data_IF_678716645806
#
_entry.id   IF_678716645806
#
_cell.length_a   1.000
_cell.length_b   1.000
_cell.length_c   1.000
_cell.angle_alpha   90.00
_cell.angle_beta   90.00
_cell.angle_gamma   90.00
#
_symmetry.space_group_name_H-M   'P 1'
#
loop_
_entity.id
_entity.type
_entity.pdbx_description
1 polymer ?
#
# COMPACT_ATOMS: atom_id res chain seq x y z
N UNK A 1 38.65 -1.77 -26.96
CA UNK A 1 38.44 -2.52 -25.64
C UNK A 1 37.10 -1.93 -25.67
N UNK A 2 36.11 -2.72 -26.39
CA UNK A 2 34.89 -2.36 -25.93
C UNK A 2 34.38 -2.52 -24.47
N UNK A 3 33.19 -2.13 -24.18
CA UNK A 3 32.06 -2.51 -22.98
C UNK A 3 31.70 -1.16 -22.49
N UNK A 4 30.63 -0.58 -22.62
CA UNK A 4 29.20 -0.96 -22.61
C UNK A 4 28.34 0.19 -22.22
N UNK A 5 28.15 1.43 -23.40
CA UNK A 5 26.97 2.32 -23.12
C UNK A 5 25.26 2.01 -23.19
N UNK A 6 24.85 1.16 -22.35
CA UNK A 6 23.71 0.62 -21.95
C UNK A 6 22.94 1.71 -22.92
N UNK A 7 22.58 1.67 -24.02
CA UNK A 7 21.72 2.65 -24.71
C UNK A 7 20.04 1.77 -24.14
N UNK A 8 19.53 2.89 -23.28
CA UNK A 8 18.06 2.85 -22.71
C UNK A 8 17.70 3.50 -24.33
N UNK A 9 17.16 2.45 -25.11
CA UNK A 9 16.03 3.01 -26.40
C UNK A 9 15.20 3.57 -26.13
N UNK A 10 14.63 4.82 -26.97
CA UNK A 10 13.40 5.30 -26.10
C UNK A 10 12.26 4.98 -26.91
N UNK A 11 12.10 3.18 -26.88
CA UNK A 11 11.18 2.33 -27.47
C UNK A 11 9.97 1.70 -26.12
N UNK A 12 10.54 1.94 -25.05
CA UNK A 12 9.61 1.24 -24.12
C UNK A 12 8.79 2.39 -23.68
N UNK A 13 8.38 3.55 -24.00
CA UNK A 13 7.92 4.62 -23.47
C UNK A 13 6.14 4.22 -24.28
N UNK A 14 5.47 3.08 -23.94
CA UNK A 14 4.00 3.03 -24.09
C UNK A 14 3.19 4.71 -23.52
N UNK A 15 2.94 5.41 -24.39
CA UNK A 15 2.62 6.95 -24.49
C UNK A 15 1.02 6.73 -24.38
N UNK A 16 0.43 6.19 -23.69
CA UNK A 16 -0.60 6.61 -22.84
C UNK A 16 -1.47 7.60 -22.76
N UNK A 17 -1.52 8.87 -23.89
CA UNK A 17 -1.47 10.56 -23.69
C UNK A 17 -3.02 10.59 -23.44
N UNK A 18 -3.40 11.06 -22.54
CA UNK A 18 -4.89 11.75 -22.48
C UNK A 18 -4.92 13.20 -22.41
N UNK A 19 -6.01 13.53 -23.48
CA UNK A 19 -6.17 14.56 -24.42
C UNK A 19 -7.06 15.15 -23.48
N UNK A 20 -7.52 16.67 -22.52
CA UNK A 20 -8.01 16.82 -21.87
C UNK A 20 -8.38 18.33 -22.28
N UNK A 21 -9.30 18.66 -22.44
CA UNK A 21 -9.82 20.48 -22.99
C UNK A 21 -10.44 20.93 -21.88
N UNK A 22 -9.31 22.22 -21.21
CA UNK A 22 -9.69 23.11 -20.46
C UNK A 22 -10.62 24.05 -20.72
N UNK A 23 -11.22 24.26 -19.55
CA UNK A 23 -13.13 25.54 -19.66
C UNK A 23 -12.64 26.65 -20.85
N UNK A 24 -11.53 27.25 -20.59
CA UNK A 24 -10.53 28.31 -21.84
C UNK A 24 -10.36 27.76 -23.41
N UNK A 25 -11.07 26.37 -23.25
CA UNK A 25 -10.81 26.01 -25.01
C UNK A 25 -9.47 25.70 -25.12
N UNK A 26 -8.78 25.49 -24.38
CA UNK A 26 -7.29 24.87 -24.87
C UNK A 26 -7.07 23.48 -24.31
N UNK A 27 -6.44 22.93 -25.37
CA UNK A 27 -6.42 21.71 -25.24
C UNK A 27 -5.08 21.44 -24.59
N UNK A 28 -5.08 20.60 -23.02
CA UNK A 28 -3.90 19.96 -22.31
C UNK A 28 -3.69 18.63 -22.18
N UNK A 29 -2.38 18.33 -23.25
CA UNK A 29 -1.32 16.85 -23.37
C UNK A 29 -1.27 16.87 -21.73
N UNK A 30 -1.88 15.57 -21.45
CA UNK A 30 -0.86 15.37 -19.92
C UNK A 30 -0.59 13.70 -20.61
N UNK A 31 0.95 13.11 -19.96
CA UNK A 31 1.41 11.67 -19.84
C UNK A 31 0.71 11.34 -18.57
N UNK A 32 0.57 10.16 -18.27
CA UNK A 32 0.05 9.38 -17.17
C UNK A 32 1.11 8.18 -16.91
N UNK A 33 1.82 8.28 -15.42
CA UNK A 33 3.12 7.59 -15.09
C UNK A 33 2.33 6.01 -15.26
N UNK A 34 2.64 5.19 -15.51
CA UNK A 34 2.12 3.76 -15.43
C UNK A 34 2.53 2.80 -14.06
N UNK A 35 3.65 3.48 -13.58
CA UNK A 35 4.17 3.24 -12.59
C UNK A 35 3.12 3.60 -11.36
N UNK A 36 3.31 5.14 -11.40
CA UNK A 36 2.36 5.25 -9.80
C UNK A 36 1.00 5.91 -10.47
N UNK A 37 0.44 6.13 -11.94
CA UNK A 37 -0.52 7.00 -11.79
C UNK A 37 -0.59 8.60 -12.09
N UNK A 38 0.60 9.23 -11.81
CA UNK A 38 0.86 10.94 -11.70
C UNK A 38 0.26 11.08 -13.14
N UNK A 39 -0.65 12.68 -13.31
CA UNK A 39 -0.45 13.13 -14.56
C UNK A 39 0.39 14.10 -14.86
N UNK A 40 1.02 13.82 -15.32
CA UNK A 40 2.73 14.81 -15.95
C UNK A 40 1.95 15.61 -17.00
N UNK A 41 2.81 16.76 -17.81
CA UNK A 41 2.31 17.66 -18.21
C UNK A 41 3.17 16.75 -19.44
N UNK A 42 2.31 16.41 -20.90
CA UNK A 42 2.69 15.63 -21.86
C UNK A 42 3.06 16.34 -23.64
N UNK A 43 2.69 17.79 -23.00
CA UNK A 43 2.78 18.94 -24.42
C UNK A 43 4.01 18.69 -25.35
N UNK A 44 4.19 19.04 -26.43
CA UNK A 44 5.26 19.43 -27.52
C UNK A 44 6.10 20.60 -26.69
N UNK A 45 5.60 21.30 -25.73
CA UNK A 45 6.33 22.39 -25.65
C UNK A 45 6.79 22.23 -23.92
N UNK A 46 6.15 21.21 -23.31
CA UNK A 46 6.86 20.78 -22.18
C UNK A 46 8.17 20.17 -21.78
N UNK A 47 8.87 19.98 -22.64
CA UNK A 47 10.08 19.00 -23.16
C UNK A 47 9.95 17.64 -21.77
N UNK A 48 10.91 16.99 -22.02
CA UNK A 48 10.59 15.27 -21.49
C UNK A 48 11.57 14.78 -19.98
N UNK A 49 12.08 15.99 -19.80
CA UNK A 49 13.37 16.20 -18.68
C UNK A 49 12.61 15.70 -17.54
N UNK A 50 11.44 16.68 -17.57
CA UNK A 50 10.37 16.01 -15.86
C UNK A 50 10.14 14.93 -15.72
N UNK A 51 9.51 14.41 -17.13
CA UNK A 51 9.24 12.67 -17.08
C UNK A 51 9.80 12.22 -17.05
N UNK A 52 11.61 12.03 -17.41
CA UNK A 52 12.66 11.49 -17.24
C UNK A 52 12.80 11.43 -15.59
N UNK A 53 12.83 12.65 -14.99
CA UNK A 53 13.16 12.81 -13.85
C UNK A 53 12.26 11.73 -12.63
N UNK A 54 10.79 12.09 -13.47
CA UNK A 54 9.88 11.69 -12.86
C UNK A 54 9.92 9.84 -12.58
N UNK A 55 10.30 9.26 -13.92
CA UNK A 55 10.41 7.70 -13.74
C UNK A 55 11.29 7.47 -13.07
N UNK A 56 12.51 8.43 -13.07
CA UNK A 56 13.70 7.69 -11.94
C UNK A 56 13.22 8.16 -10.43
N UNK A 57 12.39 9.13 -10.26
CA UNK A 57 12.27 9.11 -8.64
C UNK A 57 10.90 8.54 -8.30
N UNK A 58 9.73 7.91 -9.69
CA UNK A 58 8.90 6.91 -9.31
C UNK A 58 9.18 5.76 -8.93
N UNK A 59 10.41 4.88 -9.15
CA UNK A 59 11.06 3.81 -9.34
C UNK A 59 11.23 4.04 -7.57
N UNK A 60 11.82 5.44 -7.30
CA UNK A 60 12.08 5.02 -5.94
C UNK A 60 11.26 5.49 -4.74
N UNK A 61 10.20 6.00 -5.27
CA UNK A 61 9.05 6.20 -4.30
C UNK A 61 8.09 4.87 -4.00
N UNK A 62 7.94 4.39 -5.66
CA UNK A 62 6.92 2.71 -4.70
C UNK A 62 7.88 1.98 -4.14
N UNK A 63 8.86 1.90 -4.46
CA UNK A 63 9.93 0.97 -4.05
C UNK A 63 10.38 1.75 -2.12
N UNK A 64 9.67 2.62 -1.61
CA UNK A 64 9.84 3.66 -0.39
C UNK A 64 8.72 3.17 -0.24
N UNK A 65 8.04 2.20 0.06
CA UNK A 65 7.39 0.92 1.21
C UNK A 65 8.72 1.22 1.95
N UNK A 66 8.90 1.88 3.63
CA UNK A 66 10.10 1.70 4.13
C UNK A 66 9.81 0.50 4.59
N UNK A 67 10.88 -0.67 4.84
CA UNK A 67 11.32 -1.55 5.36
C UNK A 67 10.74 -1.62 6.54
N UNK A 68 10.88 -0.56 7.30
CA UNK A 68 10.34 -0.90 8.82
C UNK A 68 8.43 -0.32 8.64
N UNK A 69 8.02 -0.01 7.66
CA UNK A 69 6.38 0.10 7.97
C UNK A 69 6.16 -2.00 7.24
N UNK A 70 6.43 -2.85 8.26
CA UNK A 70 5.77 -3.94 7.86
C UNK A 70 6.40 -5.09 7.53
N UNK A 71 7.70 -5.50 7.27
CA UNK A 71 7.49 -7.03 7.21
C UNK A 71 8.17 -7.80 8.43
N UNK A 72 7.72 -8.37 9.32
CA UNK A 72 7.99 -9.29 9.60
C UNK A 72 7.85 -10.68 9.41
N UNK A 73 9.42 -11.00 8.97
CA UNK A 73 9.39 -12.63 8.38
C UNK A 73 9.21 -13.19 8.83
N UNK A 74 8.29 -13.99 8.63
CA UNK A 74 7.19 -15.43 8.94
C UNK A 74 8.08 -16.44 8.68
N UNK A 75 8.01 -17.90 8.99
CA UNK A 75 7.94 -19.20 8.32
C UNK A 75 6.72 -20.07 8.12
N UNK A 76 6.77 -20.39 6.29
CA UNK A 76 5.63 -21.21 6.37
C UNK A 76 5.50 -22.20 6.76
N UNK A 77 4.54 -23.44 6.87
CA UNK A 77 4.77 -24.82 7.20
C UNK A 77 6.12 -25.34 6.20
N UNK A 78 6.48 -25.09 5.39
CA UNK A 78 7.71 -25.57 4.84
C UNK A 78 8.91 -24.95 4.70
N UNK A 79 9.15 -24.36 5.66
CA UNK A 79 10.16 -23.51 6.28
C UNK A 79 10.94 -22.35 5.37
N UNK A 80 9.64 -21.87 4.30
CA UNK A 80 9.86 -20.56 3.36
C UNK A 80 9.77 -19.27 4.25
N UNK A 81 10.77 -18.51 4.02
CA UNK A 81 10.66 -16.80 4.55
C UNK A 81 9.44 -16.07 3.82
N UNK A 82 8.33 -16.08 4.41
CA UNK A 82 7.23 -15.28 4.45
C UNK A 82 7.24 -13.92 4.73
N UNK A 83 6.22 -12.94 3.94
CA UNK A 83 7.14 -11.34 4.40
C UNK A 83 5.00 -11.86 5.27
N UNK A 84 5.00 -11.45 6.78
CA UNK A 84 3.74 -10.83 7.53
C UNK A 84 3.48 -9.75 6.86
N UNK A 85 2.38 -9.18 6.44
CA UNK A 85 1.34 -7.99 6.22
C UNK A 85 0.49 -8.17 7.37
N UNK A 86 0.76 -7.20 8.41
CA UNK A 86 -0.49 -6.57 8.90
C UNK A 86 -1.89 -6.09 8.30
N UNK A 87 -2.87 -6.52 8.65
CA UNK A 87 -4.16 -5.76 8.06
C UNK A 87 -4.84 -5.64 9.65
N UNK A 88 -5.71 -4.65 9.74
CA UNK A 88 -6.70 -4.72 11.14
C UNK A 88 -7.57 -5.36 10.58
N UNK A 89 -8.03 -5.83 9.40
CA UNK A 89 -9.35 -6.91 9.40
C UNK A 89 -8.89 -8.30 9.53
N UNK A 90 -7.38 -9.14 9.37
CA UNK A 90 -7.24 -10.08 10.02
C UNK A 90 -7.10 -9.75 11.75
N UNK A 91 -6.48 -8.97 11.72
CA UNK A 91 -6.42 -8.72 13.32
C UNK A 91 -7.51 -8.29 14.00
N UNK A 92 -8.64 -8.26 13.41
CA UNK A 92 -9.82 -8.03 14.15
C UNK A 92 -10.73 -9.46 14.59
N UNK A 93 -10.47 -9.72 13.14
CA UNK A 93 -10.67 -11.41 12.93
C UNK A 93 -10.52 -12.06 14.29
N UNK A 94 -9.47 -12.65 14.14
CA UNK A 94 -8.21 -13.60 15.41
C UNK A 94 -9.15 -13.25 16.52
N UNK A 95 -8.56 -11.80 16.79
CA UNK A 95 -9.31 -11.50 17.79
C UNK A 95 -10.92 -11.83 18.72
N UNK A 96 -11.63 -11.50 17.41
CA UNK A 96 -12.90 -11.91 17.65
C UNK A 96 -12.96 -13.50 17.66
N UNK A 97 -12.81 -14.40 17.38
CA UNK A 97 -12.51 -16.11 17.07
C UNK A 97 -11.90 -16.00 18.76
N UNK A 98 -10.69 -15.47 18.86
CA UNK A 98 -9.96 -15.46 20.18
C UNK A 98 -11.12 -15.50 21.35
N UNK A 99 -12.14 -14.40 21.66
CA UNK A 99 -13.00 -13.72 22.22
C UNK A 99 -14.20 -15.02 22.46
N UNK A 100 -14.60 -15.45 21.45
CA UNK A 100 -15.59 -16.80 21.07
C UNK A 100 -14.95 -18.17 21.53
N UNK A 101 -14.04 -18.65 21.46
CA UNK A 101 -13.08 -19.41 21.60
C UNK A 101 -13.01 -19.50 23.31
N UNK A 102 -12.56 -18.40 24.23
CA UNK A 102 -12.15 -18.29 25.52
C UNK A 102 -13.51 -17.88 26.57
N UNK A 103 -14.13 -17.81 25.82
CA UNK A 103 -15.59 -17.25 26.37
C UNK A 103 -15.60 -15.81 26.91
N UNK A 104 -14.94 -14.79 26.26
CA UNK A 104 -14.31 -13.91 26.97
C UNK A 104 -15.59 -12.87 26.27
N UNK A 105 -15.82 -11.54 26.95
CA UNK A 105 -16.68 -10.92 26.93
C UNK A 105 -16.12 -9.75 25.93
N UNK A 106 -17.47 -9.32 25.47
CA UNK A 106 -16.97 -8.71 23.92
C UNK A 106 -16.47 -7.04 24.54
N UNK A 107 -16.85 -6.81 25.14
CA UNK A 107 -16.29 -5.45 25.84
C UNK A 107 -14.83 -5.19 26.55
N UNK A 108 -14.64 -6.59 26.16
CA UNK A 108 -13.14 -6.79 26.26
C UNK A 108 -12.13 -6.00 25.40
N UNK A 109 -12.27 -5.67 24.03
CA UNK A 109 -11.46 -5.31 23.10
C UNK A 109 -11.57 -3.52 23.33
N UNK A 110 -12.14 -3.39 24.03
CA UNK A 110 -12.67 -1.91 24.14
C UNK A 110 -11.38 -1.30 25.55
N UNK A 111 -11.02 -2.14 26.07
CA UNK A 111 -10.45 -2.26 27.43
C UNK A 111 -8.77 -1.37 26.77
N UNK A 112 -8.67 -0.27 27.34
CA UNK A 112 -7.40 0.63 27.00
C UNK A 112 -6.09 -0.27 26.94
N UNK A 113 -6.34 -0.70 28.59
CA UNK A 113 -4.74 -1.43 28.60
C UNK A 113 -4.17 -2.63 27.58
N UNK A 114 -5.65 -3.80 26.98
CA UNK A 114 -5.71 -4.41 26.29
C UNK A 114 -4.62 -4.03 24.59
N UNK A 115 -5.32 -2.71 24.31
CA UNK A 115 -4.86 -2.37 22.84
C UNK A 115 -3.67 -1.49 23.49
N UNK A 116 -3.75 -0.83 24.19
CA UNK A 116 -1.95 -0.55 25.12
C UNK A 116 -1.18 -1.73 24.59
N UNK A 117 -1.30 -2.85 25.30
CA UNK A 117 -0.33 -4.00 25.37
C UNK A 117 -0.23 -4.68 24.33
N UNK A 118 -1.43 -4.96 23.47
CA UNK A 118 -1.07 -5.21 21.94
C UNK A 118 0.08 -4.29 20.78
N UNK A 119 -0.46 -2.81 20.95
CA UNK A 119 0.46 -1.83 20.49
C UNK A 119 1.93 -1.93 20.50
N UNK A 120 2.01 -1.92 22.45
CA UNK A 120 3.28 -1.51 22.92
C UNK A 120 4.22 -3.45 22.35
N UNK A 121 3.68 -4.59 22.57
CA UNK A 121 4.08 -5.30 22.29
C UNK A 121 4.33 -6.36 21.52
N UNK A 122 3.20 -6.01 20.14
CA UNK A 122 3.18 -6.85 19.08
C UNK A 122 3.12 -6.01 18.05
N UNK A 123 2.38 -5.02 17.62
CA UNK A 123 1.97 -4.18 16.41
C UNK A 123 1.57 -2.80 16.77
N UNK A 124 2.29 -1.41 16.77
CA UNK A 124 2.17 -0.47 17.42
C UNK A 124 1.21 0.07 16.43
N UNK A 125 1.25 -0.52 15.16
CA UNK A 125 -0.44 0.05 14.34
C UNK A 125 -1.51 -0.41 14.72
N UNK A 126 -1.62 -1.29 15.29
CA UNK A 126 -3.28 -1.92 15.53
C UNK A 126 -4.36 -1.32 16.05
N UNK A 127 -5.28 -1.03 15.67
CA UNK A 127 -6.36 -0.06 16.15
C UNK A 127 -7.40 -0.67 16.68
N UNK A 128 -7.64 -0.09 18.11
CA UNK A 128 -8.86 -0.83 18.62
C UNK A 128 -10.35 -0.89 17.71
N UNK A 129 -11.17 -1.28 18.14
CA UNK A 129 -12.16 -1.70 17.82
C UNK A 129 -13.73 -1.99 18.73
N UNK A 130 -14.97 -1.83 18.39
CA UNK A 130 -15.57 -1.67 19.49
C UNK A 130 -16.87 -2.89 19.69
N UNK A 131 -17.15 -3.31 20.69
CA UNK A 131 -17.69 -4.51 21.45
C UNK A 131 -18.76 -4.75 20.24
N UNK A 132 -19.40 -3.49 19.71
CA UNK A 132 -20.30 -3.70 18.40
C UNK A 132 -20.38 -4.17 17.75
N UNK A 133 -18.94 -3.99 17.37
CA UNK A 133 -18.39 -4.29 15.46
C UNK A 133 -18.03 -5.68 15.79
N UNK A 134 -17.51 -6.44 16.79
CA UNK A 134 -17.26 -8.01 17.64
C UNK A 134 -18.45 -8.38 17.01
N UNK A 135 -19.44 -8.40 17.70
CA UNK A 135 -21.07 -8.90 17.77
C UNK A 135 -21.36 -9.10 16.16
N UNK A 136 -21.45 -7.73 15.34
CA UNK A 136 -21.39 -8.09 14.23
C UNK A 136 -20.36 -8.81 13.03
N UNK A 137 -19.20 -8.80 13.36
CA UNK A 137 -18.49 -10.04 12.85
C UNK A 137 -18.76 -11.40 13.22
N UNK A 138 -19.39 -11.96 14.21
CA UNK A 138 -19.74 -13.01 14.87
C UNK A 138 -20.82 -13.51 13.91
N UNK A 139 -21.79 -12.26 13.95
CA UNK A 139 -23.12 -12.36 13.36
C UNK A 139 -23.04 -12.73 11.57
N UNK A 140 -21.73 -12.35 10.80
CA UNK A 140 -21.71 -12.38 9.84
C UNK A 140 -21.08 -13.68 9.55
N UNK A 141 -20.43 -14.47 10.74
CA UNK A 141 -19.66 -15.84 10.52
C UNK A 141 -20.53 -17.22 10.96
N UNK A 142 -21.54 -16.43 11.35
CA UNK A 142 -22.52 -17.57 11.64
C UNK A 142 -24.26 -17.13 10.91
#
# INVERSE_FOLDING_TARGET
MTHGNDHITLDDLDEQGVERIKQDGTKEIKAICSKCGDELAGGPSAGTNHLKRHMLNSFKRKNQMDIRDFQQLGKDKEGNLTTFIYTDANARKEVVEYLVRAEHPFTFVEKHDFIGMVQRGFTPQCRGFSASTSKRDIMKSF
#
